data_IF_607286242920
#
_entry.id   IF_607286242920
#
_cell.length_a   1.000
_cell.length_b   1.000
_cell.length_c   1.000
_cell.angle_alpha   90.00
_cell.angle_beta   90.00
_cell.angle_gamma   90.00
#
_symmetry.space_group_name_H-M   'P 1'
#
loop_
_entity.id
_entity.type
_entity.pdbx_description
1 polymer ?
#
# COMPACT_ATOMS: atom_id res chain seq x y z
N UNK A 1 10.36 3.10 -17.53
CA UNK A 1 9.20 2.24 -17.14
C UNK A 1 8.33 2.97 -17.31
N UNK A 2 7.48 2.75 -18.55
CA UNK A 2 6.00 3.56 -19.17
C UNK A 2 4.88 3.22 -17.40
N UNK A 3 4.13 4.65 -17.16
CA UNK A 3 3.12 4.18 -16.30
C UNK A 3 2.24 2.97 -16.43
N UNK A 4 2.22 2.02 -15.51
CA UNK A 4 1.22 1.23 -15.70
C UNK A 4 -0.29 1.86 -15.85
N UNK A 5 -0.94 0.83 -17.24
CA UNK A 5 -1.94 1.97 -17.31
C UNK A 5 -3.59 1.31 -16.42
N UNK A 6 -4.35 2.06 -16.22
CA UNK A 6 -5.09 2.17 -15.33
C UNK A 6 -5.93 0.90 -15.22
N UNK A 7 -5.96 0.28 -16.18
CA UNK A 7 -6.84 -1.26 -15.91
C UNK A 7 -5.74 -2.15 -15.28
N UNK A 8 -4.66 -1.94 -15.63
CA UNK A 8 -3.48 -2.58 -15.01
C UNK A 8 -3.22 -2.51 -13.82
N UNK A 9 -3.74 -1.18 -12.78
CA UNK A 9 -4.07 -1.25 -11.65
C UNK A 9 -5.09 -2.11 -10.94
N UNK A 10 -6.32 -1.31 -11.72
CA UNK A 10 -7.35 -2.43 -11.21
C UNK A 10 -7.25 -3.69 -11.20
N UNK A 11 -6.44 -4.53 -12.09
CA UNK A 11 -6.18 -5.49 -12.06
C UNK A 11 -5.29 -6.31 -10.77
N UNK A 12 -4.60 -5.49 -10.87
CA UNK A 12 -3.34 -5.76 -9.32
C UNK A 12 -3.71 -5.51 -8.33
N UNK A 13 -5.04 -4.76 -7.96
CA UNK A 13 -5.53 -4.42 -6.63
C UNK A 13 -6.00 -5.58 -6.57
N UNK A 14 -7.23 -6.16 -7.23
CA UNK A 14 -8.11 -7.33 -7.10
C UNK A 14 -7.11 -8.54 -6.36
N UNK A 15 -6.05 -9.00 -7.11
CA UNK A 15 -4.92 -10.16 -7.08
C UNK A 15 -4.60 -9.60 -5.61
N UNK A 16 -4.09 -8.62 -5.11
CA UNK A 16 -3.40 -8.38 -3.92
C UNK A 16 -4.83 -8.47 -2.43
N UNK A 17 -5.73 -7.80 -3.18
CA UNK A 17 -7.19 -7.89 -1.53
C UNK A 17 -7.31 -9.66 -2.04
N UNK A 18 -7.60 -10.53 -3.09
CA UNK A 18 -7.50 -11.72 -2.88
C UNK A 18 -6.35 -12.21 -2.06
N UNK A 19 -5.55 -12.51 -2.28
CA UNK A 19 -4.58 -12.28 -2.01
C UNK A 19 -4.09 -11.95 -0.20
N UNK A 20 -4.45 -10.97 -0.09
CA UNK A 20 -4.99 -10.76 1.86
C UNK A 20 -5.90 -11.72 2.07
N UNK A 21 -7.20 -11.72 1.81
CA UNK A 21 -8.34 -12.59 2.48
C UNK A 21 -7.88 -14.19 2.39
N UNK A 22 -7.36 -14.51 0.96
CA UNK A 22 -7.23 -16.43 1.40
C UNK A 22 -5.92 -16.55 1.49
N UNK A 23 -5.18 -15.88 2.47
CA UNK A 23 -3.74 -16.00 2.15
C UNK A 23 -3.51 -17.38 3.11
N UNK A 24 -4.02 -18.52 3.74
CA UNK A 24 -4.32 -19.40 4.41
C UNK A 24 -3.80 -20.68 2.96
N UNK A 25 -4.32 -20.13 1.34
CA UNK A 25 -4.66 -21.25 0.77
C UNK A 25 -3.39 -21.07 -0.14
N UNK A 26 -2.44 -20.73 0.27
CA UNK A 26 -0.93 -20.80 -0.39
C UNK A 26 -0.72 -20.42 -1.74
N UNK A 27 -1.47 -20.00 -2.46
CA UNK A 27 -1.39 -19.19 -4.14
C UNK A 27 -1.13 -18.29 -3.88
N UNK A 28 -0.74 -17.58 -2.71
CA UNK A 28 -0.22 -15.55 -3.00
C UNK A 28 1.21 -15.24 -3.41
N UNK A 29 2.59 -16.45 -3.21
CA UNK A 29 3.24 -15.70 -3.11
C UNK A 29 4.30 -15.24 -4.14
N UNK A 30 3.64 -15.49 -5.35
CA UNK A 30 4.27 -14.90 -6.52
C UNK A 30 3.54 -13.56 -7.03
N UNK A 31 2.62 -12.80 -6.16
CA UNK A 31 2.21 -11.61 -6.51
C UNK A 31 3.09 -10.42 -5.43
N UNK A 32 2.85 -11.36 -4.23
CA UNK A 32 4.27 -10.61 -3.33
C UNK A 32 5.55 -10.49 -3.72
N UNK A 33 6.16 -11.65 -4.34
CA UNK A 33 7.00 -11.48 -4.98
C UNK A 33 7.31 -10.32 -6.02
N UNK A 34 6.35 -10.45 -6.39
CA UNK A 34 5.87 -9.72 -7.52
C UNK A 34 6.17 -8.17 -7.27
N UNK A 35 4.67 -7.93 -6.89
CA UNK A 35 5.07 -6.43 -6.04
C UNK A 35 6.12 -5.90 -5.43
N UNK A 36 7.29 -6.66 -4.39
CA UNK A 36 8.41 -6.35 -4.15
C UNK A 36 9.40 -6.03 -4.89
N UNK A 37 9.32 -6.68 -6.29
CA UNK A 37 10.30 -6.44 -7.25
C UNK A 37 10.04 -4.84 -8.01
N UNK A 38 8.85 -4.84 -8.39
CA UNK A 38 8.47 -3.71 -8.69
C UNK A 38 8.46 -2.54 -7.74
N UNK A 39 7.90 -2.60 -6.59
CA UNK A 39 8.51 -1.50 -5.76
C UNK A 39 10.21 -0.80 -5.99
N UNK A 40 10.90 -2.32 -5.50
CA UNK A 40 12.59 -2.00 -5.62
C UNK A 40 12.86 -0.87 -6.71
N UNK A 41 12.06 -2.05 -8.57
CA UNK A 41 12.67 -0.93 -9.47
C UNK A 41 11.98 0.65 -9.31
N UNK A 42 10.65 0.82 -8.69
CA UNK A 42 10.00 2.04 -8.70
C UNK A 42 11.12 3.23 -8.13
N UNK A 43 11.36 2.56 -6.58
CA UNK A 43 12.41 3.62 -5.47
C UNK A 43 13.57 3.62 -6.42
N UNK A 44 14.38 2.91 -7.46
CA UNK A 44 15.31 3.00 -7.88
C UNK A 44 14.83 4.12 -8.90
N UNK A 45 14.23 4.44 -9.71
CA UNK A 45 13.50 5.09 -10.65
C UNK A 45 13.41 6.11 -10.02
N UNK A 46 12.96 6.84 -8.97
CA UNK A 46 12.22 7.41 -8.45
C UNK A 46 11.11 7.82 -9.04
N UNK A 47 10.01 7.00 -8.98
CA UNK A 47 8.55 6.71 -9.75
C UNK A 47 7.55 7.09 -8.71
N UNK A 48 6.80 7.78 -9.50
CA UNK A 48 5.60 8.19 -8.89
C UNK A 48 4.92 7.37 -8.16
N UNK A 49 4.88 5.80 -8.84
CA UNK A 49 4.20 4.51 -8.99
C UNK A 49 4.99 4.00 -7.16
N UNK A 50 5.91 4.44 -6.91
CA UNK A 50 6.17 4.16 -5.37
C UNK A 50 5.45 3.98 -4.34
N UNK A 51 4.41 5.08 -4.29
CA UNK A 51 3.35 4.74 -3.24
C UNK A 51 2.90 3.81 -3.49
N UNK A 52 2.03 3.10 -4.73
CA UNK A 52 0.68 2.49 -4.97
C UNK A 52 1.75 0.49 -4.62
N UNK A 53 2.92 0.75 -5.20
CA UNK A 53 3.62 -0.68 -4.71
C UNK A 53 3.94 -0.81 -3.10
N UNK A 54 4.13 0.35 -2.61
CA UNK A 54 4.29 0.26 -0.81
C UNK A 54 3.29 0.14 -0.43
N UNK A 55 1.94 0.63 -0.75
CA UNK A 55 0.51 0.59 -0.18
C UNK A 55 0.25 -1.03 -0.30
N UNK A 56 0.51 -1.54 -1.66
CA UNK A 56 0.07 -2.98 -2.22
C UNK A 56 0.57 -4.53 -1.68
N UNK A 57 2.56 -3.64 -0.75
CA UNK A 57 3.12 -4.36 -0.17
C UNK A 57 2.18 -4.39 1.27
N UNK A 58 2.03 -3.31 1.50
CA UNK A 58 0.64 -3.16 3.21
C UNK A 58 -0.44 -3.83 3.23
N UNK A 59 -0.77 -4.02 2.23
CA UNK A 59 -2.07 -4.90 1.71
C UNK A 59 -1.92 -5.98 1.74
N UNK A 60 -0.85 -6.57 1.55
CA UNK A 60 -0.16 -8.47 1.73
C UNK A 60 0.50 -8.34 2.80
N UNK A 61 0.96 -7.31 3.40
CA UNK A 61 1.26 -7.83 4.78
C UNK A 61 0.75 -9.00 5.67
N UNK A 62 -0.35 -8.72 5.83
CA UNK A 62 -0.79 -10.02 6.90
C UNK A 62 -0.47 -11.32 5.91
N UNK A 63 -0.57 -11.49 4.92
CA UNK A 63 -0.17 -12.92 4.35
C UNK A 63 1.36 -12.89 4.67
N UNK A 64 2.34 -12.50 4.60
CA UNK A 64 3.98 -12.56 4.70
C UNK A 64 4.27 -13.02 6.31
N UNK A 65 3.06 -11.95 7.01
CA UNK A 65 3.27 -12.08 8.59
C UNK A 65 2.84 -13.69 9.51
N UNK A 66 1.46 -13.71 8.43
CA UNK A 66 1.16 -14.44 9.54
C UNK A 66 0.66 -15.94 8.45
N UNK A 67 0.96 -16.21 7.61
CA UNK A 67 0.47 -17.08 6.54
C UNK A 67 2.40 -17.66 6.67
N UNK A 68 3.47 -17.10 6.76
CA UNK A 68 5.31 -17.29 6.71
C UNK A 68 5.15 -18.23 5.47
N UNK A 69 4.86 -17.30 4.41
CA UNK A 69 5.15 -18.35 2.92
C UNK A 69 6.61 -18.14 2.61
N UNK A 70 7.60 -18.97 3.16
CA UNK A 70 8.49 -19.11 3.38
C UNK A 70 9.57 -18.11 3.56
N UNK A 71 11.06 -17.81 4.07
CA UNK A 71 12.03 -17.33 3.98
C UNK A 71 12.44 -16.92 3.08
N UNK A 72 12.47 -17.11 2.00
CA UNK A 72 12.86 -15.91 1.13
C UNK A 72 11.90 -15.02 0.55
N UNK A 73 10.46 -15.27 0.49
CA UNK A 73 9.53 -14.30 0.55
C UNK A 73 9.56 -12.99 1.50
N UNK A 74 9.46 -13.76 2.51
CA UNK A 74 9.46 -12.62 3.91
C UNK A 74 11.35 -11.86 3.71
N UNK A 75 12.26 -12.19 3.36
CA UNK A 75 13.85 -11.88 3.34
C UNK A 75 13.29 -10.72 2.04
N UNK A 76 12.86 -11.17 1.20
CA UNK A 76 12.20 -10.32 0.00
C UNK A 76 11.67 -9.09 0.13
N UNK A 77 10.48 -9.42 1.00
CA UNK A 77 9.60 -8.24 1.31
C UNK A 77 10.38 -6.95 2.29
N UNK A 78 10.83 -7.35 3.42
CA UNK A 78 11.86 -6.97 4.26
C UNK A 78 12.83 -5.86 3.24
N UNK A 79 13.48 -6.35 2.25
CA UNK A 79 14.34 -5.76 1.41
C UNK A 79 13.90 -4.46 0.66
N UNK A 80 13.05 -4.86 0.51
CA UNK A 80 11.88 -3.88 -0.55
C UNK A 80 11.31 -2.89 0.26
N UNK A 81 10.91 -3.01 1.47
CA UNK A 81 10.57 -1.79 2.42
C UNK A 81 11.71 -1.11 3.24
N UNK A 82 12.55 -1.87 3.26
CA UNK A 82 13.88 -1.30 3.51
C UNK A 82 14.41 -0.48 2.53
N UNK A 83 14.49 -0.64 1.14
CA UNK A 83 14.85 0.44 0.44
C UNK A 83 13.94 1.46 0.33
N UNK A 84 12.77 1.23 0.87
CA UNK A 84 11.55 2.29 0.70
C UNK A 84 11.96 3.89 1.94
N UNK A 85 12.24 2.94 2.96
CA UNK A 85 12.64 3.52 4.03
C UNK A 85 14.02 4.35 3.90
N UNK A 86 15.09 3.68 3.78
CA UNK A 86 16.83 4.44 3.07
C UNK A 86 16.20 5.15 2.41
N UNK A 87 15.27 5.42 1.00
CA UNK A 87 14.96 6.31 0.27
C UNK A 87 14.62 7.46 0.55
N UNK A 88 13.69 7.50 1.42
CA UNK A 88 12.52 8.40 1.77
C UNK A 88 12.82 8.63 3.26
N UNK A 89 13.20 8.06 4.37
CA UNK A 89 13.68 8.28 5.57
C UNK A 89 13.79 9.78 6.27
N UNK A 90 14.60 10.31 5.44
CA UNK A 90 15.27 11.46 5.24
C UNK A 90 14.73 12.43 4.87
N UNK A 91 13.51 12.67 4.05
CA UNK A 91 12.85 13.34 3.47
C UNK A 91 12.11 14.60 4.39
N UNK A 92 12.42 15.54 4.20
CA UNK A 92 10.87 16.35 5.30
C UNK A 92 9.74 16.84 4.44
N UNK A 93 8.77 16.41 5.21
CA UNK A 93 6.98 16.17 5.21
C UNK A 93 6.91 17.68 6.15
N UNK A 94 5.89 18.42 5.35
CA UNK A 94 4.90 19.56 5.83
C UNK A 94 3.40 19.10 6.47
N UNK A 95 2.99 18.11 6.43
CA UNK A 95 2.13 17.59 6.65
C UNK A 95 2.32 17.05 8.39
N UNK A 96 1.04 17.88 8.91
CA UNK A 96 0.87 17.54 10.72
C UNK A 96 0.64 16.11 11.02
N UNK A 97 0.00 15.04 10.18
CA UNK A 97 -0.72 14.33 10.42
C UNK A 97 -0.11 12.96 9.55
N UNK A 98 -0.24 12.11 9.85
CA UNK A 98 0.36 10.82 8.94
C UNK A 98 -0.20 9.50 9.34
N UNK A 99 -1.17 8.57 8.21
CA UNK A 99 -1.56 7.84 8.53
C UNK A 99 -0.42 6.48 9.07
N UNK A 100 0.73 6.18 8.45
CA UNK A 100 1.64 5.78 9.56
C UNK A 100 1.89 5.49 10.61
N UNK A 101 1.67 6.91 11.26
CA UNK A 101 1.55 7.33 12.50
C UNK A 101 0.42 6.83 13.66
N UNK A 102 -1.04 6.04 13.23
CA UNK A 102 -1.66 4.96 13.59
C UNK A 102 -2.19 3.59 12.71
N UNK A 103 -1.79 3.65 12.05
CA UNK A 103 -1.64 2.03 11.38
C UNK A 103 -1.00 1.34 12.27
N UNK A 104 -1.62 0.05 12.50
CA UNK A 104 -1.12 -1.11 12.46
C UNK A 104 -2.55 -2.12 12.69
N UNK A 105 -3.39 -2.13 12.86
CA UNK A 105 -4.90 -2.94 12.81
C UNK A 105 -5.55 -3.37 11.16
N UNK A 106 -5.77 -5.07 11.54
CA UNK A 106 -5.93 -5.68 10.52
C UNK A 106 -7.12 -4.64 9.93
N UNK A 107 -8.32 -4.60 10.73
CA UNK A 107 -9.52 -3.82 10.34
C UNK A 107 -8.92 -2.59 10.12
N UNK A 108 -8.26 -1.76 9.41
CA UNK A 108 -7.22 -0.68 8.73
C UNK A 108 -7.40 -0.96 7.71
N UNK A 109 -6.96 -2.31 7.04
CA UNK A 109 -6.71 -2.56 6.00
C UNK A 109 -7.76 -2.53 4.74
N UNK A 110 -9.29 -2.63 5.41
CA UNK A 110 -10.23 -2.68 4.57
C UNK A 110 -10.36 -1.27 3.86
N UNK A 111 -9.81 -0.01 4.42
CA UNK A 111 -9.80 0.97 3.76
C UNK A 111 -8.89 0.89 3.09
N UNK A 112 -7.65 -0.02 2.88
CA UNK A 112 -6.48 0.44 1.80
C UNK A 112 -6.81 0.28 0.57
N UNK A 113 -7.83 -0.50 -0.09
CA UNK A 113 -8.25 -0.72 -0.86
C UNK A 113 -8.92 0.42 -1.80
N UNK A 114 -9.87 1.59 -1.35
CA UNK A 114 -10.02 2.91 -1.73
C UNK A 114 -9.11 3.57 -1.93
N UNK A 115 -7.89 3.30 -0.73
CA UNK A 115 -6.86 4.43 -0.97
C UNK A 115 -6.01 4.23 -2.49
N UNK A 116 -5.81 2.88 -2.44
CA UNK A 116 -4.43 2.44 -3.54
C UNK A 116 -5.44 2.89 -4.98
N UNK A 117 -7.85 3.03 -5.24
CA UNK A 117 -7.99 3.16 -6.34
C UNK A 117 -8.19 4.63 -6.29
N UNK A 118 -7.96 5.30 -5.41
CA UNK A 118 -7.83 6.58 -5.48
C UNK A 118 -6.43 7.05 -5.87
N UNK A 119 -5.38 6.86 -5.28
CA UNK A 119 -3.96 6.80 -5.99
C UNK A 119 -3.86 6.86 -7.38
N UNK A 120 -4.41 5.62 -8.15
CA UNK A 120 -4.14 5.10 -9.23
C UNK A 120 -5.22 6.22 -10.43
N UNK A 121 -6.45 6.51 -10.21
CA UNK A 121 -7.13 7.12 -10.57
C UNK A 121 -7.33 8.29 -10.58
N UNK A 122 -6.41 9.12 -10.66
CA UNK A 122 -6.33 10.96 -10.37
C UNK A 122 -7.75 11.39 -11.03
N UNK A 123 -8.48 10.42 -11.85
CA UNK A 123 -9.42 11.05 -12.79
C UNK A 123 -11.06 10.86 -12.00
N UNK A 124 -10.57 9.66 -11.50
CA UNK A 124 -12.20 9.50 -10.52
C UNK A 124 -12.01 10.22 -9.30
N UNK A 125 -11.21 11.47 -8.85
CA UNK A 125 -11.78 11.91 -7.83
C UNK A 125 -12.66 12.92 -8.16
N UNK A 126 -13.61 12.87 -7.74
CA UNK A 126 -15.39 14.14 -8.38
C UNK A 126 -16.37 13.32 -8.78
N UNK A 127 -16.54 11.67 -8.78
CA UNK A 127 -17.11 10.89 -9.17
C UNK A 127 -17.71 10.00 -7.90
N UNK A 128 -17.72 10.28 -7.09
CA UNK A 128 -18.27 9.77 -5.95
C UNK A 128 -19.94 9.95 -5.92
N UNK A 129 -20.20 8.99 -5.65
CA UNK A 129 -21.85 8.91 -5.50
C UNK A 129 -22.36 9.46 -4.45
N UNK A 130 -22.91 10.56 -4.20
CA UNK A 130 -23.18 10.82 -2.64
C UNK A 130 -23.34 9.60 -1.59
N UNK A 131 -22.72 9.84 -0.45
CA UNK A 131 -22.61 9.07 0.61
C UNK A 131 -24.13 8.79 1.46
N UNK A 132 -24.24 7.56 0.88
CA UNK A 132 -26.17 6.89 1.78
C UNK A 132 -25.70 7.31 2.93
N UNK A 133 -26.49 8.38 3.68
CA UNK A 133 -26.97 8.36 4.67
C UNK A 133 -26.83 7.25 5.84
N UNK A 134 -27.06 6.26 5.56
CA UNK A 134 -27.10 5.23 5.96
C UNK A 134 -25.76 4.12 6.71
N UNK A 135 -24.98 4.79 5.48
CA UNK A 135 -23.45 4.18 6.07
C UNK A 135 -22.80 4.55 7.26
N UNK A 136 -23.11 3.85 8.99
CA UNK A 136 -22.37 4.36 9.68
C UNK A 136 -21.09 3.38 10.16
N UNK A 137 -20.43 3.45 8.85
CA UNK A 137 -18.87 3.07 8.39
C UNK A 137 -18.07 4.84 8.40
N UNK A 138 -18.01 5.42 9.41
CA UNK A 138 -17.26 6.74 9.78
C UNK A 138 -16.27 6.59 9.12
N UNK A 139 -15.48 6.18 8.13
CA UNK A 139 -14.64 5.69 7.12
C UNK A 139 -13.58 6.85 7.41
N UNK A 140 -12.24 5.87 8.58
CA UNK A 140 -11.61 7.26 9.38
C UNK A 140 -10.52 7.45 7.74
N UNK A 141 -10.98 7.07 6.73
CA UNK A 141 -9.96 7.27 5.91
C UNK A 141 -10.63 8.40 5.03
N UNK A 142 -11.90 8.61 4.48
CA UNK A 142 -12.40 8.86 3.75
C UNK A 142 -12.66 10.89 3.77
N UNK A 143 -12.50 11.06 5.15
CA UNK A 143 -12.77 12.88 5.95
C UNK A 143 -11.37 13.34 5.87
N UNK A 144 -10.42 12.77 6.00
CA UNK A 144 -9.15 13.56 6.24
C UNK A 144 -7.29 13.32 5.83
N UNK A 145 -7.61 12.24 4.93
CA UNK A 145 -6.10 12.21 4.33
C UNK A 145 -6.37 12.00 2.91
N UNK A 146 -5.18 13.26 2.25
CA UNK A 146 -5.94 13.08 0.94
C UNK A 146 -4.63 12.03 -0.14
N UNK A 147 -4.85 12.22 -1.70
CA UNK A 147 -3.51 11.64 -1.88
C UNK A 147 -2.41 12.25 -1.80
N UNK A 148 -1.76 13.60 -1.36
CA UNK A 148 -0.63 13.87 -0.89
C UNK A 148 -0.33 13.70 0.03
N UNK A 149 -0.90 13.39 1.30
CA UNK A 149 -0.76 12.57 2.38
C UNK A 149 -0.17 11.42 1.83
N UNK A 150 -1.00 10.22 1.88
CA UNK A 150 -0.49 9.06 1.62
C UNK A 150 0.42 9.15 0.81
N UNK A 151 0.41 9.95 -0.74
CA UNK A 151 1.77 9.22 -1.25
C UNK A 151 3.29 10.32 -0.57
N UNK A 152 2.81 10.98 0.99
CA UNK A 152 4.02 11.60 1.22
C UNK A 152 5.26 10.61 1.50
N UNK A 153 6.39 11.36 1.41
CA UNK A 153 7.78 10.50 1.78
C UNK A 153 7.51 9.48 3.14
N UNK A 154 6.80 11.13 4.21
CA UNK A 154 7.12 10.57 5.35
C UNK A 154 6.21 9.40 5.49
N UNK A 155 4.88 9.20 5.08
CA UNK A 155 3.79 8.20 5.48
C UNK A 155 4.35 7.10 5.09
N UNK A 156 5.05 6.92 3.84
CA UNK A 156 5.87 5.86 2.84
C UNK A 156 6.87 5.11 3.56
N UNK A 157 8.02 6.06 4.33
CA UNK A 157 8.66 5.64 4.83
C UNK A 157 8.37 4.88 6.59
N UNK A 158 7.34 5.08 6.89
CA UNK A 158 6.89 5.16 8.23
C UNK A 158 5.71 4.04 7.88
N UNK A 159 5.36 3.49 7.03
CA UNK A 159 4.78 1.87 6.95
C UNK A 159 5.65 1.39 6.69
N UNK A 160 6.66 1.68 5.92
CA UNK A 160 8.04 0.43 5.08
C UNK A 160 8.76 0.42 7.05
N UNK A 161 8.70 0.97 7.80
CA UNK A 161 9.14 0.72 8.74
C UNK A 161 8.56 0.06 9.81
N UNK A 162 7.39 0.09 9.52
CA UNK A 162 6.63 -0.72 10.29
C UNK A 162 6.45 -2.42 10.07
N UNK A 163 6.82 -2.63 8.85
CA UNK A 163 7.36 -3.81 8.38
C UNK A 163 8.48 -4.55 8.40
N UNK A 164 9.46 -3.08 8.85
CA UNK A 164 10.64 -4.27 9.20
C UNK A 164 10.85 -4.52 10.75
N UNK A 165 10.04 -3.79 11.65
CA UNK A 165 10.05 -3.94 12.93
C UNK A 165 9.19 -4.94 13.61
N UNK A 166 8.27 -5.43 12.68
CA UNK A 166 6.83 -6.55 13.11
C UNK A 166 7.53 -8.09 13.37
#
# INVERSE_FOLDING_TARGET
MTPAASAEWDDLFDTWDESRECYYLGDAPEAVLECARNLEASVRADSPDTALWTLGLVLTGPYVIYARPDAAAEARVLQAMGAVEQALGGASCAHDEHPCDAMPLDDELDGLRGVLDMLAHPERDGAADEPSPDDESVDWFEHRMTREIWACPRNLAGLARAFVGA
#
